data_IF_658554804355
#
_entry.id   IF_658554804355
#
_cell.length_a   1.000
_cell.length_b   1.000
_cell.length_c   1.000
_cell.angle_alpha   90.00
_cell.angle_beta   90.00
_cell.angle_gamma   90.00
#
_symmetry.space_group_name_H-M   'P 1'
#
loop_
_entity.id
_entity.type
_entity.pdbx_description
1 polymer ?
#
# COMPACT_ATOMS: atom_id res chain seq x y z
N UNK A 1 -6.38 -21.04 9.27
CA UNK A 1 -5.71 -20.69 8.19
C UNK A 1 -3.97 -20.83 8.73
N UNK A 2 -3.25 -21.43 8.01
CA UNK A 2 -2.17 -21.70 7.91
C UNK A 2 -1.61 -20.22 8.26
N UNK A 3 -0.20 -20.46 9.15
CA UNK A 3 1.16 -19.24 9.20
C UNK A 3 1.38 -19.16 7.47
N UNK A 4 1.51 -19.72 6.68
CA UNK A 4 2.19 -19.30 5.48
C UNK A 4 1.19 -18.58 4.56
N UNK A 5 -0.03 -19.01 4.76
CA UNK A 5 -1.01 -18.17 4.02
C UNK A 5 -1.33 -16.76 4.68
N UNK A 6 -0.82 -16.78 6.07
CA UNK A 6 -1.09 -15.34 6.42
C UNK A 6 0.66 -14.18 5.81
N UNK A 7 1.09 -15.14 6.07
CA UNK A 7 2.51 -14.37 5.55
C UNK A 7 2.77 -14.17 3.76
N UNK A 8 1.92 -15.41 3.26
CA UNK A 8 1.75 -14.52 1.86
C UNK A 8 0.46 -13.36 1.70
N UNK A 9 -0.25 -13.38 2.18
CA UNK A 9 -1.29 -12.10 2.18
C UNK A 9 -0.46 -10.97 2.26
N UNK A 10 -0.13 -11.06 3.97
CA UNK A 10 0.83 -10.20 4.08
C UNK A 10 2.01 -9.82 3.12
N UNK A 11 3.08 -10.55 2.61
CA UNK A 11 3.89 -9.81 1.78
C UNK A 11 3.29 -9.84 0.32
N UNK A 12 2.35 -10.17 -0.05
CA UNK A 12 1.93 -9.71 -1.49
C UNK A 12 0.79 -8.41 -0.77
N UNK A 13 0.17 -7.94 0.35
CA UNK A 13 0.17 -6.29 0.26
C UNK A 13 0.92 -5.44 0.67
N UNK A 14 2.29 -5.96 1.43
CA UNK A 14 3.75 -5.41 1.12
C UNK A 14 3.93 -5.02 -0.60
N UNK A 15 4.31 -6.15 -1.30
CA UNK A 15 4.49 -5.54 -2.55
C UNK A 15 3.62 -4.64 -3.24
N UNK A 16 2.54 -4.39 -2.90
CA UNK A 16 1.38 -3.60 -3.51
C UNK A 16 2.08 -1.61 -2.90
N UNK A 17 1.50 -1.95 -1.18
CA UNK A 17 2.75 -0.58 -0.82
C UNK A 17 3.22 0.12 -1.52
N UNK A 18 4.77 -1.01 -1.89
CA UNK A 18 5.81 -0.40 -2.28
C UNK A 18 5.46 -0.18 -3.15
N UNK A 19 4.73 -0.64 -4.47
CA UNK A 19 4.72 0.01 -5.97
C UNK A 19 3.78 1.27 -5.81
N UNK A 20 3.38 1.22 -5.16
CA UNK A 20 2.03 2.47 -5.07
C UNK A 20 3.18 3.47 -4.11
N UNK A 21 3.79 3.17 -3.61
CA UNK A 21 5.04 4.44 -2.63
C UNK A 21 6.01 4.59 -3.60
N UNK A 22 6.18 3.90 -4.52
CA UNK A 22 7.48 3.89 -5.76
C UNK A 22 6.89 4.89 -6.74
N UNK A 23 5.78 5.01 -6.81
CA UNK A 23 5.04 5.40 -8.24
C UNK A 23 4.93 7.22 -7.25
N UNK A 24 4.42 7.31 -6.16
CA UNK A 24 4.11 8.82 -5.75
C UNK A 24 5.64 9.63 -5.85
N UNK A 25 7.29 8.50 -5.58
CA UNK A 25 8.54 9.46 -5.55
C UNK A 25 8.30 10.02 -6.71
N UNK A 26 7.63 11.17 -7.16
CA UNK A 26 7.87 11.83 -8.78
C UNK A 26 8.02 13.40 -8.30
N UNK A 27 8.16 13.70 -9.33
CA UNK A 27 8.08 15.48 -9.34
C UNK A 27 6.54 15.79 -9.31
N UNK A 28 6.22 16.57 -8.43
CA UNK A 28 4.76 16.88 -8.15
C UNK A 28 4.84 18.32 -7.76
N UNK A 29 3.15 18.78 -8.65
CA UNK A 29 3.24 20.62 -8.18
C UNK A 29 3.10 21.00 -6.88
N UNK A 30 3.01 21.91 -6.43
CA UNK A 30 3.40 22.34 -4.79
C UNK A 30 2.13 21.72 -4.13
N UNK A 31 0.53 21.53 -4.42
CA UNK A 31 -0.72 20.89 -3.78
C UNK A 31 -0.42 19.45 -3.89
N UNK A 32 0.02 18.93 -5.07
CA UNK A 32 0.26 17.36 -5.36
C UNK A 32 1.47 16.81 -4.08
N UNK A 33 2.09 17.47 -3.95
CA UNK A 33 3.68 16.90 -3.43
C UNK A 33 3.44 17.19 -2.18
N UNK A 34 2.52 17.77 -1.56
CA UNK A 34 2.04 17.92 0.01
C UNK A 34 1.39 16.32 0.71
N UNK A 35 0.37 16.34 -0.46
CA UNK A 35 -0.50 14.85 -1.05
C UNK A 35 0.53 13.62 -1.15
N UNK A 36 1.39 13.99 -2.01
CA UNK A 36 2.21 12.63 -1.99
C UNK A 36 3.08 12.35 -0.84
N UNK A 37 3.41 13.38 -0.43
CA UNK A 37 4.35 12.98 0.82
C UNK A 37 3.65 12.18 1.85
N UNK A 38 2.27 12.80 2.24
CA UNK A 38 1.56 12.46 3.43
C UNK A 38 0.92 10.97 2.79
N UNK A 39 0.50 10.28 1.75
CA UNK A 39 0.54 9.20 1.03
C UNK A 39 1.28 8.14 1.31
N UNK A 40 2.10 8.93 0.89
CA UNK A 40 4.28 7.89 1.37
C UNK A 40 4.29 7.73 2.76
N UNK A 41 3.90 8.63 4.05
CA UNK A 41 3.81 8.27 4.97
C UNK A 41 3.20 7.10 5.56
N UNK A 42 1.41 7.65 5.16
CA UNK A 42 0.60 6.32 5.73
C UNK A 42 1.24 5.15 4.90
N UNK A 43 1.71 5.03 3.61
CA UNK A 43 2.16 3.72 3.14
C UNK A 43 3.70 3.22 3.81
N UNK A 44 4.07 3.91 4.14
CA UNK A 44 5.39 3.58 5.07
C UNK A 44 4.85 3.00 6.34
N UNK A 45 3.74 3.36 7.16
CA UNK A 45 3.07 3.01 8.36
C UNK A 45 3.06 1.58 8.30
N UNK A 46 1.84 1.72 6.74
CA UNK A 46 1.29 0.13 6.05
C UNK A 46 2.34 -0.81 6.03
N UNK A 47 3.17 -0.30 5.69
CA UNK A 47 4.51 -1.44 5.01
C UNK A 47 4.97 -1.88 6.30
N UNK A 48 5.79 -1.24 7.44
CA UNK A 48 6.11 -1.42 8.58
C UNK A 48 4.83 -2.84 9.78
N UNK A 49 3.57 -2.26 9.87
CA UNK A 49 2.75 -3.05 9.91
C UNK A 49 2.00 -4.57 9.44
N UNK A 50 2.69 -4.68 8.27
CA UNK A 50 2.67 -5.93 7.36
C UNK A 50 3.62 -6.72 7.11
N UNK A 51 5.01 -5.78 7.07
CA UNK A 51 6.10 -6.60 7.57
C UNK A 51 6.50 -7.04 8.80
N UNK A 52 6.05 -6.72 9.77
CA UNK A 52 5.95 -7.24 11.11
C UNK A 52 4.90 -8.85 11.39
N UNK A 53 3.34 -8.46 10.44
CA UNK A 53 2.58 -9.30 10.60
C UNK A 53 3.54 -10.89 10.35
N UNK A 54 3.81 -10.26 8.61
CA UNK A 54 4.67 -11.44 7.74
C UNK A 54 5.52 -11.86 8.48
N UNK A 55 6.89 -11.49 9.09
CA UNK A 55 7.58 -12.18 10.04
C UNK A 55 7.03 -13.30 10.89
N UNK A 56 6.23 -12.47 12.10
CA UNK A 56 5.42 -13.13 12.93
C UNK A 56 4.73 -14.59 12.43
N UNK A 57 4.10 -14.29 11.46
CA UNK A 57 3.73 -15.36 10.83
C UNK A 57 4.53 -16.58 10.21
N UNK A 58 5.84 -15.86 9.62
CA UNK A 58 6.95 -16.75 9.21
C UNK A 58 7.42 -17.51 10.77
N UNK A 59 7.70 -17.28 11.66
CA UNK A 59 8.33 -17.43 13.13
C UNK A 59 7.10 -18.24 13.85
N UNK A 60 5.61 -18.56 13.25
CA UNK A 60 4.80 -19.10 14.28
C UNK A 60 4.95 -20.48 13.55
N UNK A 61 5.56 -21.61 14.86
CA UNK A 61 5.81 -22.91 14.66
C UNK A 61 4.67 -23.89 14.68
N UNK A 62 3.57 -22.99 15.18
CA UNK A 62 2.07 -23.95 15.25
C UNK A 62 1.05 -23.48 14.23
N UNK A 63 0.10 -23.71 14.27
CA UNK A 63 -1.45 -23.39 13.45
C UNK A 63 -1.74 -22.01 14.65
N UNK A 64 -1.28 -21.00 13.86
CA UNK A 64 -2.03 -19.79 14.48
C UNK A 64 -3.61 -19.76 14.76
N UNK A 65 -4.43 -19.58 15.76
CA UNK A 65 -5.82 -19.06 15.84
C UNK A 65 -5.76 -17.74 15.14
N UNK A 66 -6.06 -17.25 13.88
CA UNK A 66 -6.09 -16.09 13.05
C UNK A 66 -7.46 -15.37 13.79
N UNK A 67 -7.40 -14.30 14.28
CA UNK A 67 -8.82 -14.13 14.50
C UNK A 67 -9.19 -13.33 12.83
N UNK A 68 -10.47 -13.55 13.85
CA UNK A 68 -11.87 -13.13 12.22
C UNK A 68 -11.43 -11.69 11.85
N UNK A 69 -11.47 -11.09 12.89
CA UNK A 69 -10.94 -9.48 12.82
C UNK A 69 -9.30 -9.46 12.00
N UNK A 70 -8.45 -10.12 12.24
CA UNK A 70 -7.33 -9.75 11.54
C UNK A 70 -7.54 -10.06 9.66
N UNK A 71 -8.18 -10.77 9.42
CA UNK A 71 -8.65 -11.27 7.79
C UNK A 71 -9.52 -10.29 7.43
N UNK A 72 -10.37 -9.31 8.25
CA UNK A 72 -11.35 -8.36 7.57
C UNK A 72 -10.54 -7.19 7.36
N UNK A 73 -9.31 -7.10 8.53
CA UNK A 73 -8.53 -6.01 8.22
C UNK A 73 -7.37 -6.28 6.98
N UNK A 74 -6.73 -7.37 6.60
CA UNK A 74 -6.10 -7.56 5.55
C UNK A 74 -6.88 -7.84 4.29
N UNK A 75 -8.30 -7.84 4.70
CA UNK A 75 -9.12 -7.39 3.22
C UNK A 75 -9.53 -6.00 3.37
N UNK A 76 -9.47 -4.99 4.33
CA UNK A 76 -10.11 -3.88 4.22
C UNK A 76 -8.62 -2.84 3.74
N UNK A 77 -7.46 -4.03 3.89
CA UNK A 77 -5.80 -2.93 3.49
C UNK A 77 -5.96 -3.33 1.82
N UNK A 78 -6.66 -4.37 1.90
CA UNK A 78 -6.63 -4.89 0.42
C UNK A 78 -7.26 -4.26 -0.48
N UNK A 79 -8.79 -3.90 -0.17
CA UNK A 79 -9.56 -2.79 -0.95
C UNK A 79 -9.12 -1.77 -1.38
N UNK A 80 -8.59 -0.80 0.20
CA UNK A 80 -8.09 0.45 0.36
C UNK A 80 -6.51 0.52 -1.17
N UNK A 81 -5.97 -0.24 -1.07
CA UNK A 81 -4.74 -0.60 -1.73
C UNK A 81 -4.96 -0.88 -3.41
N UNK A 82 -6.32 -1.82 -3.64
CA UNK A 82 -6.49 -1.37 -5.07
C UNK A 82 -7.64 -0.45 -5.63
N UNK A 83 -8.39 0.47 -4.38
CA UNK A 83 -9.00 1.47 -4.72
C UNK A 83 -7.59 2.86 -4.99
N UNK A 84 -6.91 2.80 -4.20
CA UNK A 84 -5.84 3.84 -4.08
C UNK A 84 -5.05 3.63 -5.62
N UNK A 85 -4.51 2.27 -5.64
CA UNK A 85 -3.44 2.36 -7.08
C UNK A 85 -4.02 2.02 -7.72
N UNK A 86 -5.47 1.82 -8.02
CA UNK A 86 -6.17 1.69 -9.39
C UNK A 86 -6.18 3.53 -9.68
N UNK A 87 -6.66 4.11 -9.01
CA UNK A 87 -6.40 6.01 -9.04
C UNK A 87 -5.07 6.53 -9.68
N UNK A 88 -4.23 5.95 -9.11
CA UNK A 88 -2.69 6.71 -9.42
C UNK A 88 -2.02 6.24 -10.35
N UNK A 89 -1.96 4.65 -10.55
CA UNK A 89 -1.42 3.77 -11.47
C UNK A 89 -2.34 3.12 -12.67
N UNK A 90 -3.59 3.43 -12.90
CA UNK A 90 -4.71 2.81 -13.34
C UNK A 90 -5.38 1.77 -13.33
N UNK A 91 -5.99 1.12 -14.78
CA UNK A 91 -7.00 0.02 -14.03
C UNK A 91 -5.99 -1.13 -14.72
N UNK A 92 -5.01 -1.48 -15.19
CA UNK A 92 -3.71 -2.32 -15.12
C UNK A 92 -3.20 -3.15 -13.92
N UNK A 93 -3.94 -2.15 -12.43
CA UNK A 93 -2.93 -2.77 -11.05
C UNK A 93 -3.54 -3.99 -10.62
N UNK A 94 -4.52 -4.25 -11.28
CA UNK A 94 -5.27 -5.44 -10.62
C UNK A 94 -4.28 -6.96 -11.05
N UNK A 95 -3.57 -6.94 -12.21
CA UNK A 95 -2.71 -8.08 -12.61
C UNK A 95 -1.65 -7.92 -11.71
N UNK A 96 -1.78 -8.52 -10.56
CA UNK A 96 -0.51 -9.57 -9.57
C UNK A 96 0.62 -10.40 -11.16
N UNK A 97 0.32 -10.68 -11.79
CA UNK A 97 1.21 -10.89 -12.89
C UNK A 97 2.07 -10.30 -13.62
N UNK A 98 2.01 -9.50 -13.26
CA UNK A 98 3.28 -8.43 -13.71
C UNK A 98 3.60 -7.12 -12.60
N UNK A 99 5.21 -8.37 -12.26
CA UNK A 99 5.52 -7.83 -10.64
C UNK A 99 7.24 -7.18 -11.53
N UNK A 100 7.02 -6.46 -12.93
CA UNK A 100 8.20 -5.89 -13.28
C UNK A 100 7.76 -4.21 -12.74
N UNK A 101 8.38 -4.34 -12.06
CA UNK A 101 8.81 -2.82 -11.51
C UNK A 101 9.57 -1.80 -12.37
N UNK A 102 8.26 -1.48 -13.62
CA UNK A 102 9.44 -0.35 -13.87
C UNK A 102 10.54 0.51 -13.15
N UNK A 103 11.72 -0.09 -13.43
CA UNK A 103 13.28 0.66 -13.03
C UNK A 103 12.80 2.32 -14.08
N UNK A 104 11.84 2.77 -13.79
CA UNK A 104 12.19 4.46 -14.87
C UNK A 104 13.68 4.69 -14.60
N UNK A 105 14.29 4.35 -15.79
CA UNK A 105 15.69 4.68 -16.06
C UNK A 105 15.49 6.27 -15.25
N UNK A 106 16.87 6.49 -14.52
CA UNK A 106 17.12 7.56 -14.55
C UNK A 106 17.15 8.76 -15.21
N UNK A 107 16.65 8.51 -16.59
CA UNK A 107 16.04 9.73 -17.37
C UNK A 107 15.66 10.81 -17.32
N UNK A 108 16.12 12.16 -17.63
CA UNK A 108 15.73 13.16 -17.61
C UNK A 108 14.42 13.74 -16.82
N UNK A 109 14.51 13.82 -15.37
CA UNK A 109 13.01 14.22 -15.18
C UNK A 109 12.38 15.44 -15.78
N UNK A 110 10.73 15.23 -16.19
CA UNK A 110 10.06 16.25 -17.28
C UNK A 110 10.54 17.15 -16.19
N UNK A 111 10.48 18.52 -17.58
CA UNK A 111 10.93 19.91 -17.22
C UNK A 111 9.49 20.69 -16.64
N UNK A 112 8.78 19.80 -16.16
CA UNK A 112 7.73 20.66 -15.84
C UNK A 112 6.65 19.67 -15.06
N UNK A 113 6.64 19.96 -12.85
CA UNK A 113 6.08 19.40 -12.10
C UNK A 113 4.46 18.81 -12.64
N UNK A 114 4.48 17.95 -12.10
CA UNK A 114 3.24 17.14 -13.12
C UNK A 114 1.62 17.06 -11.56
N UNK A 115 0.96 17.32 -11.78
CA UNK A 115 -0.33 16.76 -11.25
C UNK A 115 -0.42 15.29 -10.64
N UNK A 116 -0.80 15.02 -9.48
CA UNK A 116 -1.30 13.95 -9.04
C UNK A 116 -2.62 13.82 -9.79
N UNK A 117 -2.77 12.00 -10.49
CA UNK A 117 -4.01 12.05 -11.18
C UNK A 117 -5.28 11.31 -9.65
N UNK A 118 -5.06 12.40 -8.68
CA UNK A 118 -6.11 12.34 -7.63
C UNK A 118 -6.19 13.74 -7.09
N UNK A 119 -7.79 13.67 -6.84
CA UNK A 119 -8.14 15.40 -6.31
C UNK A 119 -7.69 15.39 -4.82
N UNK A 120 -7.17 16.68 -4.12
CA UNK A 120 -7.09 16.58 -2.92
C UNK A 120 -8.28 16.03 -1.85
N UNK A 121 -8.96 16.38 -2.13
CA UNK A 121 -10.63 15.73 -1.71
C UNK A 121 -10.69 14.34 -1.65
N UNK A 122 -10.13 13.72 -2.22
CA UNK A 122 -10.01 12.39 -2.99
C UNK A 122 -8.80 11.66 -2.15
N UNK A 123 -7.84 12.22 -1.88
CA UNK A 123 -6.87 11.99 -1.45
C UNK A 123 -6.85 12.07 0.21
N UNK A 124 -7.35 13.07 0.46
CA UNK A 124 -7.75 12.86 2.34
C UNK A 124 -8.40 11.80 2.08
N UNK A 125 -9.47 11.56 1.60
CA UNK A 125 -10.84 10.28 2.07
C UNK A 125 -9.62 9.29 1.91
N UNK A 126 -8.59 8.65 0.92
CA UNK A 126 -7.74 7.71 0.49
C UNK A 126 -7.00 7.88 2.26
N UNK A 127 -6.43 8.08 2.65
CA UNK A 127 -5.74 8.60 3.74
C UNK A 127 -6.23 8.32 5.28
N UNK A 128 -7.52 8.89 5.21
CA UNK A 128 -8.52 8.74 6.73
C UNK A 128 -9.13 6.82 6.16
N UNK A 129 -9.32 6.45 4.95
CA UNK A 129 -9.53 4.80 4.73
C UNK A 129 -7.99 3.99 5.61
N UNK A 130 -6.80 4.60 4.46
CA UNK A 130 -5.83 4.02 5.29
C UNK A 130 -5.55 4.37 6.63
N UNK A 131 -5.94 5.03 7.15
CA UNK A 131 -5.67 5.08 9.06
C UNK A 131 -6.39 3.97 9.20
N UNK A 132 -7.72 4.34 9.02
CA UNK A 132 -8.92 3.38 9.54
C UNK A 132 -8.26 2.03 9.61
N UNK A 133 -7.82 1.54 8.68
CA UNK A 133 -7.31 0.04 8.43
C UNK A 133 -5.95 -0.38 8.55
N UNK A 134 -5.28 0.75 9.19
CA UNK A 134 -3.85 1.13 9.80
C UNK A 134 -4.50 0.39 11.79
N UNK A 135 -5.23 0.95 12.01
CA UNK A 135 -6.00 1.07 13.19
C UNK A 135 -6.12 -0.35 13.66
N UNK A 136 -7.07 -0.57 12.62
CA UNK A 136 -7.58 -1.91 12.86
C UNK A 136 -6.85 -2.88 12.46
N UNK A 137 -5.83 -3.01 12.50
CA UNK A 137 -4.67 -4.01 11.85
C UNK A 137 -3.56 -3.55 13.25
N UNK A 138 -3.45 -2.81 13.94
CA UNK A 138 -2.31 -2.32 15.31
C UNK A 138 -2.98 -2.99 16.00
N UNK A 139 -4.30 -2.94 16.44
CA UNK A 139 -4.92 -3.38 17.93
C UNK A 139 -4.95 -5.02 17.96
N UNK A 140 -4.42 -5.56 17.05
CA UNK A 140 -4.19 -7.13 17.61
C UNK A 140 -2.22 -7.92 17.35
#
# INVERSE_FOLDING_TARGET
>A
MDPSSIASAAFSLLGMTIRISGWLYGEWDYSSQLLAERLIYELSQLRNVLQSLELTALSATHAVIVSRNLLIGLNDVKDCLVSLGFKILGPNVSNFKYYELPWRSFASRPSQAMRLPITPAEGLRQIQHLQTCLARLRDK
#
